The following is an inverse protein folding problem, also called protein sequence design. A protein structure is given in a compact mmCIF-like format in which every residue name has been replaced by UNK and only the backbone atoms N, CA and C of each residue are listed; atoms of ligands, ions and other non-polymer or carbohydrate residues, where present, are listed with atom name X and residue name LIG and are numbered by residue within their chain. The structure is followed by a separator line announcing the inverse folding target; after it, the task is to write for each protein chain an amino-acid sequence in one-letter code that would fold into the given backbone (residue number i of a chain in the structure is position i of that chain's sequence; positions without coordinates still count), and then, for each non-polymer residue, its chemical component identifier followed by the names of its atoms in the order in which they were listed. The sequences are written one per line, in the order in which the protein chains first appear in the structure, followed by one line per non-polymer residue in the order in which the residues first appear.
data_IF_945659876143
#
_entry.id   IF_945659876143
#
_cell.length_a   1.000
_cell.length_b   1.000
_cell.length_c   1.000
_cell.angle_alpha   90.00
_cell.angle_beta   90.00
_cell.angle_gamma   90.00
#
_symmetry.space_group_name_H-M   'P 1'
#
loop_
_entity.id
_entity.type
_entity.pdbx_description
1 polymer ?
#
# COMPACT_ATOMS: atom_id res chain seq x y z
N UNK A 1 -11.99 5.05 -14.07
CA UNK A 1 -12.69 5.55 -13.23
C UNK A 1 -12.47 4.86 -12.01
N UNK A 2 -11.30 3.84 -12.00
CA UNK A 2 -10.70 3.06 -10.55
C UNK A 2 -9.49 3.91 -10.21
N UNK A 3 -9.31 4.42 -11.42
CA UNK A 3 -7.63 4.94 -10.73
C UNK A 3 -8.00 6.44 -9.85
N UNK A 4 -9.28 6.92 -10.39
CA UNK A 4 -10.06 8.31 -10.04
C UNK A 4 -10.29 8.15 -8.44
N UNK A 5 -10.93 7.06 -8.10
CA UNK A 5 -11.38 6.74 -7.44
C UNK A 5 -10.71 6.44 -5.87
N UNK A 6 -9.45 5.61 -6.68
CA UNK A 6 -8.02 5.33 -5.59
C UNK A 6 -7.26 6.85 -4.97
N UNK A 7 -7.83 8.01 -5.80
CA UNK A 7 -7.41 9.17 -5.33
C UNK A 7 -7.85 9.90 -4.57
N UNK A 8 -9.18 9.58 -4.44
CA UNK A 8 -10.02 10.34 -3.69
C UNK A 8 -10.62 9.53 -2.45
N UNK A 9 -10.54 7.81 -2.60
CA UNK A 9 -10.82 6.78 -1.07
C UNK A 9 -10.00 6.89 -0.44
N UNK A 10 -8.91 6.31 -1.28
CA UNK A 10 -7.58 6.32 0.09
C UNK A 10 -7.17 7.26 0.72
N UNK A 11 -7.35 8.99 0.45
CA UNK A 11 -6.73 9.79 1.44
C UNK A 11 -7.64 10.34 2.65
N UNK A 12 -9.41 9.10 2.04
CA UNK A 12 -10.29 9.55 3.14
C UNK A 12 -10.36 8.52 3.96
N UNK A 13 -10.03 7.47 3.39
CA UNK A 13 -9.98 6.07 4.15
C UNK A 13 -8.94 6.68 5.22
N UNK A 14 -7.92 6.76 4.69
CA UNK A 14 -6.42 7.21 5.74
C UNK A 14 -7.05 7.95 6.83
N UNK A 15 -7.58 9.06 6.79
CA UNK A 15 -7.88 10.17 7.84
C UNK A 15 -8.78 9.83 8.72
N UNK A 16 -9.65 8.65 7.90
CA UNK A 16 -11.11 7.90 9.11
C UNK A 16 -10.28 6.91 9.81
N UNK A 17 -9.36 6.00 9.07
CA UNK A 17 -9.03 4.97 10.09
C UNK A 17 -7.84 5.63 11.04
N UNK A 18 -6.98 6.38 10.34
CA UNK A 18 -6.40 7.37 11.72
C UNK A 18 -6.95 7.88 12.86
N UNK A 19 -8.32 8.53 12.59
CA UNK A 19 -9.27 9.12 13.75
C UNK A 19 -9.88 8.16 14.42
N UNK A 20 -9.70 7.15 13.68
CA UNK A 20 -11.01 5.98 14.61
C UNK A 20 -10.09 4.59 15.37
N UNK A 21 -9.29 3.97 14.06
CA UNK A 21 -9.02 2.90 14.60
C UNK A 21 -7.64 2.91 15.18
N UNK A 22 -6.70 4.31 14.46
CA UNK A 22 -5.59 4.07 14.74
C UNK A 22 -4.57 5.71 15.59
N UNK A 23 -6.31 5.93 16.35
CA UNK A 23 -5.47 7.37 17.12
C UNK A 23 -4.14 7.24 18.21
N UNK A 24 -3.41 6.37 18.40
CA UNK A 24 -2.67 5.69 18.73
C UNK A 24 -1.07 5.97 17.98
N UNK A 25 -1.39 6.03 16.43
CA UNK A 25 -0.57 6.18 15.89
C UNK A 25 -0.30 7.82 15.15
N UNK A 26 0.85 8.30 15.81
CA UNK A 26 0.89 9.46 15.58
C UNK A 26 1.30 9.60 14.10
N UNK A 27 0.93 11.09 13.39
CA UNK A 27 1.44 11.01 11.89
C UNK A 27 3.34 11.77 12.40
N UNK A 28 4.13 11.30 12.24
CA UNK A 28 5.12 11.56 12.23
C UNK A 28 5.77 11.65 10.98
N UNK A 29 5.45 11.55 9.70
CA UNK A 29 5.49 11.41 8.26
C UNK A 29 5.73 12.59 7.76
N UNK A 30 5.78 12.51 6.23
CA UNK A 30 5.77 13.89 5.37
C UNK A 30 4.48 13.89 4.75
N UNK A 31 3.75 14.94 5.03
CA UNK A 31 2.85 15.10 3.63
C UNK A 31 2.64 15.55 2.82
N UNK A 32 2.86 14.93 1.74
CA UNK A 32 3.62 15.59 0.74
C UNK A 32 2.95 15.07 -0.66
N UNK A 33 2.16 15.76 -0.91
CA UNK A 33 1.16 15.32 -2.46
C UNK A 33 2.33 14.96 -3.82
N UNK A 34 3.40 16.15 -3.85
CA UNK A 34 4.39 15.94 -4.49
C UNK A 34 5.71 14.67 -4.73
N UNK A 35 5.63 14.27 -3.31
CA UNK A 35 6.52 12.73 -3.18
C UNK A 35 5.49 11.97 -3.26
N UNK A 36 3.99 11.93 -3.08
CA UNK A 36 3.15 10.79 -3.50
C UNK A 36 2.98 10.37 -4.97
N UNK A 37 2.66 11.73 -5.34
CA UNK A 37 2.90 11.58 -6.93
C UNK A 37 4.03 11.47 -7.80
N UNK A 38 5.15 11.47 -7.63
CA UNK A 38 6.77 11.12 -7.77
C UNK A 38 6.81 9.82 -7.65
N UNK A 39 6.62 8.94 -6.26
CA UNK A 39 6.09 8.03 -6.32
C UNK A 39 4.97 6.95 -7.27
N UNK A 40 4.30 7.26 -7.00
CA UNK A 40 3.21 6.89 -8.29
C UNK A 40 3.74 7.04 -9.34
N UNK A 41 4.02 8.14 -9.85
CA UNK A 41 4.32 8.34 -11.78
C UNK A 41 6.12 7.61 -11.85
N UNK A 42 6.70 7.42 -10.96
CA UNK A 42 7.82 6.51 -10.93
C UNK A 42 7.56 4.54 -10.75
N UNK A 43 6.36 4.35 -10.37
CA UNK A 43 6.50 3.08 -10.12
C UNK A 43 5.57 2.51 -11.07
N UNK A 44 4.55 3.59 -12.06
CA UNK A 44 3.90 3.55 -13.15
C UNK A 44 5.06 3.51 -14.66
N UNK A 45 6.19 4.47 -14.28
CA UNK A 45 6.79 3.98 -15.15
C UNK A 45 7.54 2.64 -15.05
N UNK A 46 8.19 2.15 -13.80
CA UNK A 46 8.69 0.97 -14.02
C UNK A 46 7.92 0.14 -14.28
N UNK A 47 6.41 0.15 -13.96
CA UNK A 47 5.64 -1.13 -14.34
C UNK A 47 5.72 -1.24 -15.56
N UNK A 48 5.38 -0.32 -16.54
CA UNK A 48 5.19 0.19 -18.47
C UNK A 48 6.77 -1.17 -18.64
N UNK A 49 7.66 -0.38 -18.03
CA UNK A 49 9.13 -0.84 -18.55
C UNK A 49 9.23 -2.88 -18.10
N UNK A 50 8.82 -2.76 -17.31
CA UNK A 50 8.40 -4.42 -16.42
C UNK A 50 7.60 -5.17 -17.53
N UNK A 51 6.78 -4.54 -17.99
CA UNK A 51 5.46 -4.80 -18.46
C UNK A 51 5.77 -5.29 -20.05
N UNK A 52 6.79 -4.17 -20.28
CA UNK A 52 7.60 -4.17 -22.09
C UNK A 52 8.45 -5.37 -22.31
N UNK A 53 9.36 -5.46 -21.04
CA UNK A 53 10.48 -6.80 -20.58
C UNK A 53 9.76 -7.86 -21.19
N UNK A 54 8.79 -8.15 -20.62
CA UNK A 54 7.93 -9.56 -19.73
C UNK A 54 7.57 -9.94 -21.24
N UNK A 55 6.93 -8.81 -22.37
CA UNK A 55 6.06 -9.09 -23.41
C UNK A 55 7.25 -10.37 -24.52
N UNK A 56 8.00 -10.56 -24.39
CA UNK A 56 9.06 -11.94 -25.04
C UNK A 56 9.01 -13.07 -24.34
N UNK A 57 8.74 -13.22 -22.85
CA UNK A 57 8.02 -14.33 -22.43
C UNK A 57 6.50 -14.59 -21.99
N UNK A 58 6.10 -13.73 -22.84
CA UNK A 58 4.55 -14.71 -23.06
C UNK A 58 4.40 -15.62 -24.10
N UNK A 59 5.03 -15.52 -24.55
CA UNK A 59 5.01 -16.57 -26.24
C UNK A 59 5.38 -17.97 -25.16
N UNK A 60 5.44 -18.32 -23.95
CA UNK A 60 5.64 -19.50 -23.00
C UNK A 60 4.59 -19.65 -22.21
N UNK A 61 3.63 -20.59 -22.50
CA UNK A 61 2.03 -20.52 -22.08
C UNK A 61 2.33 -20.45 -20.37
N UNK A 62 0.93 -19.95 -20.11
CA UNK A 62 1.54 -19.84 -18.49
C UNK A 62 1.72 -18.24 -17.88
N UNK A 63 3.34 -18.41 -18.74
CA UNK A 63 3.83 -16.93 -18.15
C UNK A 63 2.99 -15.51 -18.44
N UNK A 64 2.33 -15.56 -19.46
CA UNK A 64 1.48 -14.73 -19.86
C UNK A 64 0.45 -14.34 -18.98
N UNK A 65 0.38 -15.50 -18.18
CA UNK A 65 -1.21 -14.96 -16.81
C UNK A 65 -0.43 -14.56 -15.61
N UNK A 66 0.64 -15.35 -15.32
CA UNK A 66 1.84 -14.97 -14.14
C UNK A 66 2.60 -13.87 -14.16
N UNK A 67 2.95 -13.36 -14.89
CA UNK A 67 4.18 -12.01 -15.31
C UNK A 67 3.27 -10.77 -14.71
N UNK A 68 2.08 -10.32 -15.66
CA UNK A 68 1.36 -9.59 -15.44
C UNK A 68 0.38 -9.38 -13.91
N UNK A 69 0.25 -10.65 -13.66
CA UNK A 69 -0.24 -10.57 -12.03
C UNK A 69 0.97 -10.12 -10.77
N UNK A 70 1.83 -10.84 -11.44
CA UNK A 70 3.05 -10.54 -10.39
C UNK A 70 3.74 -8.95 -10.12
N UNK A 71 3.67 -8.43 -12.16
CA UNK A 71 3.57 -6.81 -12.06
C UNK A 71 2.77 -6.12 -11.25
N UNK A 72 1.72 -6.38 -11.11
CA UNK A 72 0.72 -6.06 -10.73
C UNK A 72 0.09 -5.50 -9.15
N UNK A 73 0.76 -6.92 -8.26
CA UNK A 73 0.80 -7.07 -7.04
C UNK A 73 2.40 -6.48 -6.52
N UNK A 74 3.21 -6.34 -7.18
CA UNK A 74 4.33 -5.57 -6.81
C UNK A 74 3.81 -3.87 -7.18
N UNK A 75 3.53 -3.50 -8.19
CA UNK A 75 3.08 -2.26 -8.46
C UNK A 75 1.89 -1.98 -7.24
N UNK A 76 0.98 -2.76 -6.80
CA UNK A 76 -0.36 -2.10 -5.53
C UNK A 76 0.68 -2.08 -4.44
N UNK A 77 1.45 -2.67 -4.55
CA UNK A 77 2.71 -2.84 -2.96
C UNK A 77 3.09 -1.59 -2.82
N UNK A 78 3.87 -1.23 -3.84
CA UNK A 78 4.91 -0.26 -4.09
C UNK A 78 3.54 1.53 -4.24
N UNK A 79 2.54 1.60 -4.25
CA UNK A 79 2.16 2.49 -4.20
C UNK A 79 1.00 2.80 -3.39
N UNK A 80 0.16 1.75 -3.28
CA UNK A 80 -0.40 1.58 -2.09
C UNK A 80 0.34 1.03 -0.43
N UNK A 81 1.18 0.67 -0.36
CA UNK A 81 2.64 1.14 1.06
C UNK A 81 2.59 2.34 1.22
N UNK A 82 3.18 3.15 0.32
CA UNK A 82 3.16 4.25 0.68
C UNK A 82 2.00 4.96 0.73
N UNK A 83 1.69 5.05 0.47
CA UNK A 83 -0.04 5.96 0.41
C UNK A 83 -0.47 5.68 1.91
N UNK A 84 -0.23 4.75 2.32
CA UNK A 84 -0.33 4.21 3.45
C UNK A 84 0.68 4.76 4.78
N UNK A 85 1.69 4.50 4.45
CA UNK A 85 2.51 4.73 5.74
C UNK A 85 3.37 6.29 5.72
N UNK A 86 2.97 7.17 4.45
CA UNK A 86 4.08 8.53 4.27
C UNK A 86 3.31 9.29 5.03
N UNK A 87 2.14 9.39 5.44
CA UNK A 87 1.80 10.47 6.44
C UNK A 87 2.20 9.74 7.78
N UNK A 88 2.80 8.69 8.11
CA UNK A 88 2.35 8.27 9.57
C UNK A 88 4.01 7.82 9.83
N UNK A 89 4.41 7.07 8.88
CA UNK A 89 6.02 7.09 9.06
C UNK A 89 6.76 8.13 9.45
N UNK A 90 7.92 7.88 9.55
CA UNK A 90 8.99 8.62 9.72
C UNK A 90 10.21 8.03 8.84
N UNK A 91 11.10 8.17 7.80
CA UNK A 91 11.64 7.93 7.20
C UNK A 91 12.83 6.68 7.21
N UNK A 92 12.97 6.82 8.86
CA UNK A 92 13.95 5.58 9.33
C UNK A 92 12.88 4.68 10.05
N UNK A 93 11.54 5.03 10.12
CA UNK A 93 10.78 3.64 10.40
C UNK A 93 9.99 2.85 9.43
N UNK A 94 9.99 3.69 7.83
CA UNK A 94 10.44 3.11 6.69
C UNK A 94 11.04 2.10 6.26
N UNK A 95 12.39 2.37 6.58
CA UNK A 95 13.80 2.03 6.41
C UNK A 95 13.72 0.08 7.07
N UNK A 96 13.24 0.53 8.37
CA UNK A 96 12.99 -0.31 9.25
C UNK A 96 11.89 -1.25 8.86
N UNK A 97 10.81 -0.90 8.49
CA UNK A 97 9.79 -1.97 8.52
C UNK A 97 9.67 -2.48 7.46
N UNK A 98 10.30 -2.04 6.06
CA UNK A 98 10.77 -2.04 4.62
C UNK A 98 10.34 -3.46 4.44
N UNK A 99 11.92 -4.23 5.03
CA UNK A 99 11.98 -5.67 5.18
C UNK A 99 11.21 -6.63 5.50
N UNK A 100 10.61 -6.04 6.95
CA UNK A 100 9.35 -7.34 7.60
C UNK A 100 8.14 -7.01 6.51
N UNK A 101 8.07 -6.28 6.16
CA UNK A 101 6.25 -5.77 5.49
C UNK A 101 6.10 -6.33 4.27
N UNK A 102 7.69 -6.20 3.55
CA UNK A 102 7.74 -6.39 1.80
C UNK A 102 7.03 -7.90 1.67
N UNK A 103 6.85 -8.99 1.73
CA UNK A 103 6.90 -10.00 1.54
C UNK A 103 5.16 -10.20 1.65
N UNK A 104 4.24 -9.61 3.52
CA UNK A 104 3.49 -9.54 2.95
C UNK A 104 2.28 -8.79 2.45
N UNK A 105 2.90 -7.25 2.02
CA UNK A 105 2.08 -6.44 1.54
C UNK A 105 2.43 -6.91 -0.21
N UNK A 106 3.32 -7.79 -0.61
CA UNK A 106 3.26 -8.59 -1.46
C UNK A 106 2.34 -9.16 -1.50
N UNK A 107 1.87 -9.96 -1.08
CA UNK A 107 1.05 -11.09 -0.99
C UNK A 107 -0.16 -10.32 -1.19
N UNK A 108 -0.54 -9.38 -0.23
CA UNK A 108 -1.79 -8.50 -0.43
C UNK A 108 -2.31 -8.28 -1.55
N UNK A 109 -1.46 -7.29 -2.18
CA UNK A 109 -1.13 -6.78 -3.15
C UNK A 109 -1.46 -7.43 -4.45
N UNK A 110 -1.08 -9.01 -4.53
CA UNK A 110 -1.19 -10.34 -5.63
C UNK A 110 -2.53 -10.25 -5.01
N UNK A 111 -2.88 -10.65 -3.69
CA UNK A 111 -4.71 -10.61 -3.89
C UNK A 111 -5.41 -10.09 -4.30
N UNK A 112 -5.22 -8.52 -4.43
CA UNK A 112 -5.90 -8.10 -4.83
C UNK A 112 -5.67 -7.67 -6.47
N UNK A 113 -4.38 -8.06 -6.66
CA UNK A 113 -4.59 -8.21 -8.02
C UNK A 113 -5.28 -9.34 -8.90
N UNK A 114 -5.67 -10.54 -7.98
CA UNK A 114 -6.39 -11.83 -8.74
C UNK A 114 -8.00 -10.91 -8.49
N UNK A 115 -8.44 -10.61 -7.02
CA UNK A 115 -9.50 -10.09 -7.18
C UNK A 115 -10.46 -8.70 -8.10
N UNK A 116 -8.82 -8.19 -8.96
CA UNK A 116 -9.49 -7.65 -9.88
C UNK A 116 -9.64 -8.08 -11.50
N UNK A 117 -9.57 -9.21 -11.41
CA UNK A 117 -10.13 -10.42 -12.55
C UNK A 117 -11.58 -10.94 -12.62
N UNK A 118 -12.13 -10.92 -11.45
CA UNK A 118 -13.37 -11.30 -10.83
C UNK A 118 -14.28 -10.50 -11.31
N UNK A 119 -15.58 -10.36 -11.98
CA UNK A 119 -16.72 -9.61 -12.51
C UNK A 119 -17.32 -8.59 -11.44
N UNK A 120 -17.50 -7.90 -10.94
CA UNK A 120 -17.99 -6.94 -10.07
C UNK A 120 -17.01 -6.52 -8.38
N UNK A 121 -16.47 -7.76 -8.22
CA UNK A 121 -15.29 -7.72 -7.26
C UNK A 121 -14.36 -6.82 -7.33
N UNK A 122 -13.79 -7.05 -8.95
CA UNK A 122 -13.21 -5.58 -9.78
C UNK A 122 -13.17 -3.95 -9.05
N UNK A 123 -14.16 -3.49 -9.20
CA UNK A 123 -14.90 -2.14 -9.05
C UNK A 123 -14.58 -2.05 -7.62
N UNK A 124 -14.61 -2.83 -6.37
CA UNK A 124 -14.26 -2.54 -5.21
C UNK A 124 -13.10 -2.91 -4.80
N UNK A 125 -11.84 -3.33 -5.72
CA UNK A 125 -10.69 -3.61 -5.22
C UNK A 125 -9.30 -2.51 -5.17
N UNK A 126 -9.73 -1.41 -5.61
CA UNK A 126 -9.54 0.21 -5.02
C UNK A 126 -9.70 0.49 -3.77
N UNK A 127 -11.00 0.08 -3.20
CA UNK A 127 -11.39 0.27 -1.96
C UNK A 127 -10.95 -0.71 -0.93
N UNK A 128 -10.98 -1.74 -1.60
CA UNK A 128 -10.60 -3.00 -0.34
C UNK A 128 -8.86 -2.99 -0.08
N UNK A 129 -8.15 -2.62 -1.32
CA UNK A 129 -6.76 -2.44 -1.56
C UNK A 129 -6.53 -1.43 -0.14
N UNK A 130 -7.23 -0.17 -0.41
CA UNK A 130 -6.99 1.00 0.06
C UNK A 130 -7.10 0.41 2.21
N UNK A 131 -8.23 -0.01 2.16
CA UNK A 131 -8.98 -0.54 3.40
C UNK A 131 -7.15 -1.62 4.17
N UNK A 132 -7.12 -2.43 3.15
CA UNK A 132 -5.90 -3.47 3.42
C UNK A 132 -4.37 -3.19 3.71
N UNK A 133 -3.98 -2.49 3.17
CA UNK A 133 -3.02 -1.86 3.08
C UNK A 133 -2.70 -0.76 3.97
N UNK A 134 -3.78 0.28 4.47
CA UNK A 134 -4.08 1.18 5.66
C UNK A 134 -3.88 0.49 7.14
N UNK A 135 -4.43 -0.62 7.29
CA UNK A 135 -4.48 -1.34 8.16
C UNK A 135 -3.74 -2.51 8.35
N UNK A 136 -2.53 -2.73 7.46
CA UNK A 136 -1.75 -3.70 7.92
C UNK A 136 -0.48 -2.43 8.10
N UNK A 137 -0.16 -1.46 7.01
CA UNK A 137 0.80 -1.13 7.42
C UNK A 137 0.95 0.08 8.37
N UNK A 138 -0.38 0.84 9.13
CA UNK A 138 -0.50 0.78 10.47
C UNK A 138 -0.72 0.28 11.94
N UNK A 139 -0.98 -1.04 11.54
CA UNK A 139 -0.77 -1.92 12.37
C UNK A 139 0.77 -2.19 12.71
N UNK A 140 1.30 -2.33 11.45
CA UNK A 140 2.73 -2.70 11.61
C UNK A 140 3.54 -1.67 11.87
N UNK A 141 2.90 -0.44 12.04
CA UNK A 141 3.70 0.69 12.19
C UNK A 141 3.49 0.92 14.00
N UNK A 142 2.43 0.49 14.68
CA UNK A 142 1.95 0.21 15.58
C UNK A 142 2.63 -0.49 16.36
N UNK A 143 2.96 -1.81 16.12
CA UNK A 143 3.95 -2.84 16.68
C UNK A 143 5.32 -2.42 16.29
N UNK A 144 5.82 -1.78 15.77
CA UNK A 144 7.29 -1.33 15.59
C UNK A 144 7.50 -0.42 16.67
N UNK A 145 6.50 0.97 16.82
CA UNK A 145 6.81 1.84 18.21
C UNK A 145 6.52 1.13 19.18
N UNK A 146 6.26 -0.13 19.47
CA UNK A 146 6.57 -1.04 20.75
C UNK A 146 4.91 -0.96 21.82
N UNK A 147 3.83 -0.23 20.47
CA UNK A 147 2.43 -0.47 21.50
C UNK A 147 2.65 0.27 22.52
N UNK A 148 2.92 1.96 22.16
CA UNK A 148 2.78 3.30 22.94
C UNK A 148 1.72 3.72 23.48
N UNK A 149 0.96 2.85 23.51
CA UNK A 149 -0.54 2.73 24.50
C UNK A 149 -0.48 2.67 25.83
N UNK A 150 1.20 2.04 26.35
CA UNK A 150 1.57 1.97 27.32
C UNK A 150 2.18 3.52 28.07
N UNK A 151 2.63 4.27 27.42
CA UNK A 151 3.08 5.69 27.65
C UNK A 151 2.17 6.91 28.35
N UNK A 152 0.40 6.46 27.58
CA UNK A 152 -0.34 7.58 27.63
C UNK A 152 -0.98 6.90 28.81
N UNK A 153 -0.74 5.76 29.44
CA UNK A 153 -1.57 5.85 30.77
C UNK A 153 -0.64 6.30 32.04
N UNK A 154 0.66 5.74 31.09
CA UNK A 154 1.18 6.28 32.59
C UNK A 154 1.54 8.06 32.81
N UNK A 155 0.75 8.83 32.04
CA UNK A 155 0.99 10.23 32.60
C UNK A 155 -0.37 10.71 32.86
N UNK A 156 -0.91 9.64 33.62
CA UNK A 156 -2.46 10.49 34.04
C UNK A 156 -2.47 9.94 35.78
N UNK A 157 -1.25 9.71 36.42
CA UNK A 157 -0.97 9.88 37.31
C UNK A 157 -0.35 10.49 38.61
#
# INVERSE_FOLDING_TARGET
ASLLAAIVIMPLLLKHLAETDYRDVAPMGKDSFVAAAVNSVGASILFVIGWLLTLPLWIVPGLSLVLPLLLMAWYNRRTFAYDALSMHATADEWEQLRPQTKGPMFMLGLTMALLAHVPLLGLLVPALAALSFIHYGLEALRRSRGGAVVSIEGERK
#
